data_IF_511126504782
#
_entry.id   IF_511126504782
#
_cell.length_a   1.000
_cell.length_b   1.000
_cell.length_c   1.000
_cell.angle_alpha   90.00
_cell.angle_beta   90.00
_cell.angle_gamma   90.00
#
_symmetry.space_group_name_H-M   'P 1'
#
loop_
_entity.id
_entity.type
_entity.pdbx_description
1 polymer ?
#
# COMPACT_ATOMS: atom_id res chain seq x y z
N UNK A 1 -5.53 8.14 -7.21
CA UNK A 1 -6.55 9.56 -6.69
C UNK A 1 -5.60 10.03 -5.53
N UNK A 2 -5.07 9.12 -4.82
CA UNK A 2 -4.46 10.14 -3.30
C UNK A 2 -3.13 10.04 -4.21
N UNK A 3 -2.13 9.44 -4.81
CA UNK A 3 -0.90 10.11 -5.46
C UNK A 3 -1.07 11.42 -6.36
N UNK A 4 -2.26 11.75 -6.55
CA UNK A 4 -2.53 12.70 -7.29
C UNK A 4 -2.99 14.03 -6.64
N UNK A 5 -3.46 13.42 -5.70
CA UNK A 5 -4.10 14.84 -4.82
C UNK A 5 -3.35 15.36 -3.64
N UNK A 6 -2.92 14.15 -3.23
CA UNK A 6 -1.91 14.42 -1.69
C UNK A 6 -3.12 13.93 -0.57
N UNK A 7 -4.50 13.60 -1.05
CA UNK A 7 -5.58 13.49 -0.09
C UNK A 7 -5.35 11.93 0.45
N UNK A 8 -5.97 11.69 1.54
CA UNK A 8 -6.50 10.66 1.85
C UNK A 8 -7.31 9.88 1.31
N UNK A 9 -7.82 8.45 0.91
CA UNK A 9 -8.69 7.70 0.84
C UNK A 9 -10.10 8.59 1.69
N UNK A 10 -9.47 8.37 2.95
CA UNK A 10 -10.39 9.33 3.80
C UNK A 10 -10.24 9.91 5.06
N UNK A 11 -10.93 10.99 5.08
CA UNK A 11 -10.13 12.26 5.12
C UNK A 11 -11.06 13.35 5.93
N UNK A 12 -10.98 12.85 7.58
CA UNK A 12 -11.69 13.32 8.59
C UNK A 12 -11.53 14.95 9.16
N UNK A 13 -10.54 15.58 8.22
CA UNK A 13 -9.93 17.23 8.18
C UNK A 13 -11.11 18.15 7.45
N UNK A 14 -11.94 16.98 6.36
CA UNK A 14 -12.70 17.61 5.54
C UNK A 14 -14.08 17.85 5.76
N UNK A 15 -15.24 18.80 4.99
CA UNK A 15 -16.43 18.93 5.30
C UNK A 15 -16.89 17.39 4.89
N UNK A 16 -18.44 16.95 5.51
CA UNK A 16 -18.95 15.17 5.20
C UNK A 16 -19.10 15.44 4.16
N UNK A 17 -19.47 16.06 2.82
CA UNK A 17 -19.33 16.25 1.53
C UNK A 17 -17.91 15.69 0.81
N UNK A 18 -16.77 15.90 1.45
CA UNK A 18 -15.76 15.60 0.98
C UNK A 18 -14.80 15.16 1.23
N UNK A 19 -15.28 14.08 2.47
CA UNK A 19 -15.06 13.05 3.32
C UNK A 19 -13.97 12.13 2.65
N UNK A 20 -15.01 11.74 1.60
CA UNK A 20 -14.48 10.12 0.88
C UNK A 20 -13.82 11.01 -0.40
N UNK A 21 -12.64 10.17 -0.47
CA UNK A 21 -11.65 10.62 -1.88
C UNK A 21 -12.67 10.33 -3.26
N UNK A 22 -12.59 8.95 -3.35
CA UNK A 22 -13.39 9.09 -4.56
C UNK A 22 -14.57 9.99 -4.93
N UNK A 23 -15.29 10.07 -4.12
CA UNK A 23 -16.82 10.66 -4.52
C UNK A 23 -16.70 12.10 -4.98
N UNK A 24 -15.39 12.60 -3.71
CA UNK A 24 -15.05 14.04 -4.41
C UNK A 24 -14.03 14.14 -5.10
N UNK A 25 -13.41 13.48 -5.67
CA UNK A 25 -12.41 13.47 -7.13
C UNK A 25 -13.66 13.00 -8.17
N UNK A 26 -14.39 12.24 -8.38
CA UNK A 26 -14.81 12.70 -9.33
C UNK A 26 -15.68 13.73 -9.36
N UNK A 27 -16.12 14.11 -9.13
CA UNK A 27 -16.60 15.42 -9.37
C UNK A 27 -15.94 16.94 -9.48
N UNK A 28 -14.38 16.78 -9.61
CA UNK A 28 -13.27 17.35 -9.31
C UNK A 28 -12.48 17.30 -10.85
N UNK A 29 -13.04 15.90 -11.66
CA UNK A 29 -12.39 15.54 -12.87
C UNK A 29 -13.62 16.15 -13.89
N UNK A 30 -14.72 16.74 -13.33
CA UNK A 30 -15.58 17.08 -14.51
C UNK A 30 -15.19 18.66 -15.34
N UNK A 31 -14.50 19.15 -14.50
CA UNK A 31 -14.05 20.80 -15.04
C UNK A 31 -12.59 20.98 -14.79
N UNK A 32 -11.72 20.34 -15.84
CA UNK A 32 -10.56 20.98 -15.74
C UNK A 32 -9.64 21.75 -15.12
N UNK A 33 -10.48 23.28 -14.85
CA UNK A 33 -9.65 24.46 -13.84
C UNK A 33 -9.95 24.03 -12.41
N UNK A 34 -11.03 22.68 -11.90
CA UNK A 34 -11.28 22.37 -10.50
C UNK A 34 -10.28 20.95 -10.54
N UNK A 35 -10.03 20.62 -11.53
CA UNK A 35 -8.97 19.23 -11.61
C UNK A 35 -7.33 19.76 -11.22
N UNK A 36 -7.19 20.75 -12.14
CA UNK A 36 -5.85 21.26 -11.68
C UNK A 36 -5.75 21.62 -10.20
N UNK A 37 -6.66 22.63 -10.02
CA UNK A 37 -6.40 22.97 -8.13
C UNK A 37 -6.61 21.78 -7.14
N UNK A 38 -6.61 20.59 -7.80
CA UNK A 38 -7.08 19.26 -6.71
C UNK A 38 -5.72 18.73 -6.81
N UNK A 39 -4.64 19.02 -7.91
CA UNK A 39 -3.77 18.30 -7.83
C UNK A 39 -3.09 18.66 -6.71
N UNK A 40 -1.93 17.89 -5.76
CA UNK A 40 -0.90 17.74 -5.31
C UNK A 40 -0.16 19.17 -5.52
N UNK A 41 0.11 19.67 -4.45
CA UNK A 41 1.26 20.96 -4.90
C UNK A 41 2.53 20.60 -4.79
N UNK A 42 3.02 19.48 -4.03
CA UNK A 42 4.93 18.89 -4.07
C UNK A 42 4.37 18.73 -5.57
N UNK A 43 3.46 18.22 -6.86
CA UNK A 43 3.93 17.52 -8.04
C UNK A 43 4.33 19.25 -8.65
N UNK A 44 5.11 19.14 -9.74
CA UNK A 44 5.47 20.42 -10.67
C UNK A 44 4.44 20.07 -11.99
N UNK A 45 3.65 20.73 -12.36
CA UNK A 45 2.49 20.51 -13.08
C UNK A 45 2.59 22.08 -14.24
N UNK A 46 3.35 21.71 -15.62
CA UNK A 46 3.57 21.89 -16.66
C UNK A 46 3.12 21.48 -17.72
N UNK A 47 3.10 22.10 -18.99
CA UNK A 47 2.56 21.79 -20.16
C UNK A 47 2.75 20.48 -20.45
N UNK A 48 3.74 19.99 -20.37
CA UNK A 48 4.28 18.47 -20.46
C UNK A 48 3.74 17.16 -19.49
N UNK A 49 3.74 17.49 -18.39
CA UNK A 49 3.28 16.81 -17.26
C UNK A 49 1.68 16.75 -17.41
N UNK A 50 0.97 17.80 -17.24
CA UNK A 50 -0.36 18.13 -16.98
C UNK A 50 -1.24 16.90 -18.03
N UNK A 51 -1.11 16.48 -19.45
CA UNK A 51 -1.50 15.52 -20.30
C UNK A 51 -1.29 14.11 -19.37
N UNK A 52 -0.17 13.40 -18.88
CA UNK A 52 0.02 12.40 -18.14
C UNK A 52 -0.42 12.06 -16.98
N UNK A 53 -0.87 13.47 -16.31
CA UNK A 53 -1.19 13.63 -14.82
C UNK A 53 -2.96 13.23 -14.86
N UNK A 54 -3.56 13.81 -16.62
CA UNK A 54 -4.70 13.72 -16.51
C UNK A 54 -5.36 12.23 -17.31
N UNK A 55 -4.44 11.70 -17.90
CA UNK A 55 -4.68 10.08 -18.13
C UNK A 55 -4.50 9.11 -17.22
N UNK A 56 -3.55 9.09 -15.68
CA UNK A 56 -3.65 8.48 -14.63
C UNK A 56 -4.69 9.13 -14.03
N UNK A 57 -5.22 10.33 -14.10
CA UNK A 57 -6.84 10.78 -13.52
C UNK A 57 -7.69 10.31 -14.01
N UNK A 58 -8.09 9.57 -15.55
CA UNK A 58 -9.44 8.88 -15.75
C UNK A 58 -9.35 7.80 -15.83
N UNK A 59 -7.98 7.24 -15.71
CA UNK A 59 -7.83 5.65 -15.29
C UNK A 59 -8.25 5.30 -13.96
N UNK A 60 -7.64 6.34 -13.04
CA UNK A 60 -8.43 5.64 -11.81
C UNK A 60 -9.67 6.15 -11.42
N UNK A 61 -10.15 7.27 -12.60
CA UNK A 61 -11.77 7.20 -12.17
C UNK A 61 -12.67 6.20 -12.74
N UNK A 62 -12.00 5.19 -13.82
CA UNK A 62 -12.87 3.74 -14.04
C UNK A 62 -12.27 2.98 -13.69
N UNK A 63 -11.16 2.74 -13.17
CA UNK A 63 -10.83 1.76 -11.71
C UNK A 63 -11.67 1.82 -10.59
N UNK A 64 -12.11 2.83 -9.99
CA UNK A 64 -12.78 3.28 -8.99
C UNK A 64 -14.55 3.77 -9.58
N UNK A 65 -14.94 2.81 -10.35
CA UNK A 65 -16.31 2.87 -11.09
C UNK A 65 -17.39 1.88 -10.22
N UNK A 66 -18.35 3.17 -10.24
CA UNK A 66 -19.51 1.87 -9.06
C UNK A 66 -19.54 0.74 -9.23
N UNK A 67 -19.99 0.14 -10.53
CA UNK A 67 -20.39 -0.83 -11.48
C UNK A 67 -18.99 -1.68 -11.80
N UNK A 68 -18.82 -3.13 -11.37
CA UNK A 68 -17.64 -3.77 -11.61
C UNK A 68 -17.19 -3.64 -13.16
N UNK A 69 -18.06 -4.36 -14.19
CA UNK A 69 -17.79 -3.87 -15.32
C UNK A 69 -17.54 -2.80 -16.23
N UNK A 70 -17.99 -1.56 -15.52
CA UNK A 70 -16.91 -0.61 -16.36
C UNK A 70 -15.69 -0.52 -15.43
N UNK A 71 -14.92 -1.29 -14.73
CA UNK A 71 -13.70 -1.07 -14.95
C UNK A 71 -12.48 -1.88 -15.53
N UNK A 72 -12.13 -1.32 -15.68
CA UNK A 72 -10.80 -2.12 -17.17
C UNK A 72 -10.35 -3.39 -15.91
N UNK A 73 -9.88 -3.70 -17.17
CA UNK A 73 -8.47 -5.40 -16.18
C UNK A 73 -7.57 -4.66 -16.04
N UNK A 74 -7.17 -5.14 -14.92
CA UNK A 74 -5.39 -4.66 -14.47
C UNK A 74 -4.34 -4.68 -15.55
N UNK A 75 -4.56 -5.26 -16.63
CA UNK A 75 -3.63 -5.20 -18.16
C UNK A 75 -3.76 -4.45 -18.45
N UNK A 76 -5.64 -3.71 -18.72
CA UNK A 76 -5.55 -2.47 -19.74
C UNK A 76 -5.02 -1.24 -18.43
N UNK A 77 -5.14 -1.65 -17.27
CA UNK A 77 -4.70 -0.35 -16.97
C UNK A 77 -2.81 -0.27 -16.45
N UNK A 78 -1.97 -1.47 -16.35
CA UNK A 78 -0.96 -1.42 -16.82
C UNK A 78 -0.46 -0.40 -18.28
N UNK A 79 -1.26 -1.63 -19.27
CA UNK A 79 -0.85 -0.96 -20.86
C UNK A 79 -0.72 0.93 -20.78
N UNK A 80 -2.07 1.53 -20.06
CA UNK A 80 -2.09 2.90 -20.16
C UNK A 80 -1.07 3.48 -19.12
N UNK A 81 -0.46 3.22 -17.87
CA UNK A 81 0.44 3.45 -17.51
C UNK A 81 2.14 3.00 -17.75
N UNK A 82 2.31 1.82 -18.32
CA UNK A 82 3.26 2.00 -19.01
C UNK A 82 4.35 2.89 -19.87
N UNK A 83 3.53 3.34 -20.58
CA UNK A 83 4.32 3.86 -21.34
C UNK A 83 4.29 5.81 -20.88
N UNK A 84 3.69 6.11 -19.63
CA UNK A 84 4.16 7.33 -19.01
C UNK A 84 5.01 6.99 -17.86
N UNK A 85 5.94 6.05 -17.96
CA UNK A 85 7.04 5.90 -16.65
C UNK A 85 8.25 5.54 -17.67
N UNK A 86 9.08 6.43 -17.41
CA UNK A 86 10.70 6.08 -18.01
C UNK A 86 10.66 4.61 -16.97
N UNK A 87 11.53 3.62 -17.61
CA UNK A 87 11.83 2.78 -16.98
C UNK A 87 12.03 2.68 -15.13
N UNK A 88 11.51 2.47 -14.50
CA UNK A 88 11.82 2.64 -13.07
C UNK A 88 12.97 1.29 -12.89
N UNK A 89 14.12 2.63 -12.58
CA UNK A 89 15.13 1.38 -11.55
C UNK A 89 14.85 1.31 -10.10
N UNK A 90 14.74 0.64 -9.31
CA UNK A 90 14.66 0.93 -7.99
C UNK A 90 15.56 1.38 -7.92
N UNK A 91 15.56 2.39 -6.42
CA UNK A 91 16.92 3.21 -6.12
C UNK A 91 17.93 1.99 -5.71
N UNK A 92 19.40 2.35 -6.26
CA UNK A 92 20.48 1.39 -5.52
C UNK A 92 19.95 1.26 -4.23
N UNK A 93 20.10 -0.10 -4.10
CA UNK A 93 20.37 -0.26 -2.21
C UNK A 93 21.24 -0.05 -1.31
N UNK A 94 21.12 0.94 -0.54
CA UNK A 94 22.13 1.83 0.10
C UNK A 94 22.76 -0.12 0.75
N UNK A 95 24.23 0.61 0.48
CA UNK A 95 25.03 -0.89 1.13
C UNK A 95 24.74 -0.93 2.93
N UNK A 96 24.36 0.07 3.41
CA UNK A 96 24.09 0.20 4.81
C UNK A 96 22.63 0.45 5.61
N UNK A 97 22.11 -0.03 4.02
CA UNK A 97 20.04 -0.58 5.10
C UNK A 97 20.49 -1.98 5.00
N UNK A 98 20.20 -2.21 6.20
CA UNK A 98 20.91 -3.74 7.06
C UNK A 98 19.61 -4.40 6.94
N UNK A 99 18.22 -3.95 6.43
CA UNK A 99 16.96 -4.58 6.25
C UNK A 99 16.56 -5.00 5.05
N UNK A 100 17.49 -4.83 3.59
CA UNK A 100 16.91 -4.75 2.66
C UNK A 100 16.88 -6.61 2.07
N UNK A 101 16.04 -6.95 1.40
CA UNK A 101 16.10 -8.08 1.04
C UNK A 101 16.94 -8.23 -0.62
N UNK A 102 18.15 -8.91 0.00
CA UNK A 102 19.09 -9.53 -1.33
C UNK A 102 18.68 -10.28 -2.22
N UNK A 103 18.55 -9.94 -3.22
CA UNK A 103 17.90 -10.54 -4.22
C UNK A 103 18.69 -11.46 -5.07
N UNK A 104 19.75 -11.36 -4.83
CA UNK A 104 20.55 -12.04 -5.29
C UNK A 104 20.57 -13.57 -4.38
N UNK A 105 20.33 -13.71 -3.74
CA UNK A 105 20.51 -14.66 -2.64
C UNK A 105 19.16 -16.02 -2.79
N UNK A 106 19.48 -17.00 -2.51
CA UNK A 106 18.77 -17.70 -2.89
C UNK A 106 17.82 -18.09 -1.53
N UNK A 107 16.54 -18.59 -1.84
CA UNK A 107 15.73 -19.11 -0.83
C UNK A 107 16.00 -19.72 0.61
N UNK A 108 17.13 -20.92 0.15
CA UNK A 108 17.50 -21.59 1.47
C UNK A 108 18.83 -20.74 1.72
N UNK A 109 19.54 -19.63 1.22
CA UNK A 109 20.68 -18.76 1.97
C UNK A 109 19.74 -18.09 3.11
N UNK A 110 18.49 -17.37 2.32
CA UNK A 110 17.90 -16.18 3.10
C UNK A 110 16.97 -17.15 4.44
N UNK A 111 16.51 -18.37 4.35
CA UNK A 111 16.23 -18.76 5.11
C UNK A 111 17.32 -18.98 6.74
N UNK A 112 18.37 -19.45 6.13
CA UNK A 112 19.85 -19.63 7.16
C UNK A 112 20.25 -18.09 7.48
N UNK A 113 19.88 -16.86 6.74
CA UNK A 113 20.56 -15.56 7.47
C UNK A 113 19.58 -15.21 8.35
N UNK A 114 17.89 -15.57 8.12
CA UNK A 114 17.29 -15.20 9.27
C UNK A 114 17.09 -15.82 10.50
N UNK A 115 17.60 -17.30 10.33
CA UNK A 115 17.95 -18.42 11.31
C UNK A 115 18.76 -17.59 12.47
N UNK A 116 19.93 -17.29 11.69
CA UNK A 116 21.31 -16.70 12.52
C UNK A 116 20.94 -15.67 13.44
N UNK A 117 20.13 -14.02 12.85
CA UNK A 117 20.03 -13.43 13.06
C UNK A 117 19.37 -13.46 14.38
N UNK A 118 18.08 -14.48 14.66
CA UNK A 118 16.86 -15.10 15.33
C UNK A 118 17.42 -15.26 16.97
N UNK A 119 19.09 -15.83 16.64
CA UNK A 119 19.57 -16.03 17.57
C UNK A 119 20.99 -14.97 18.24
N UNK A 120 20.77 -13.49 17.56
CA UNK A 120 21.59 -12.40 17.79
C UNK A 120 21.04 -11.55 19.17
N UNK A 121 20.13 -11.48 19.05
CA UNK A 121 19.10 -10.53 20.15
C UNK A 121 19.50 -10.63 21.48
N UNK A 122 20.60 -10.99 22.07
CA UNK A 122 21.04 -10.53 23.56
C UNK A 122 22.13 -9.88 24.36
N UNK A 123 22.91 -9.79 22.90
CA UNK A 123 24.56 -8.59 23.16
C UNK A 123 24.65 -7.52 22.31
N UNK A 124 24.07 -6.36 22.03
CA UNK A 124 24.69 -5.34 22.34
C UNK A 124 24.15 -3.79 23.09
N UNK A 125 24.38 -3.74 24.49
CA UNK A 125 23.72 -2.25 24.62
C UNK A 125 24.60 -1.47 24.19
N UNK A 126 24.14 -0.56 23.73
CA UNK A 126 24.43 0.84 23.83
C UNK A 126 23.29 1.85 23.02
N UNK A 127 22.23 2.20 23.98
CA UNK A 127 21.90 4.16 23.65
C UNK A 127 20.53 3.79 22.89
N UNK A 128 19.62 3.63 23.13
CA UNK A 128 18.21 4.34 22.89
C UNK A 128 16.91 4.28 21.67
N UNK A 129 16.28 3.96 21.68
CA UNK A 129 15.27 4.24 21.88
C UNK A 129 13.95 3.87 22.26
N UNK A 130 12.96 3.44 23.06
CA UNK A 130 11.98 3.43 24.39
C UNK A 130 10.87 2.25 23.56
N UNK A 131 11.01 1.11 23.38
CA UNK A 131 9.32 0.25 23.39
C UNK A 131 9.69 -0.87 24.35
N UNK A 132 9.58 -0.87 25.55
CA UNK A 132 8.96 -2.22 26.52
C UNK A 132 8.06 -2.37 25.56
N UNK A 133 8.24 -4.21 25.34
CA UNK A 133 7.73 -5.42 25.52
C UNK A 133 8.44 -6.41 25.64
N UNK A 134 8.04 -6.85 26.89
CA UNK A 134 8.43 -7.88 28.22
C UNK A 134 8.53 -9.03 27.12
N UNK A 135 9.54 -10.03 27.60
CA UNK A 135 9.82 -11.36 27.21
C UNK A 135 8.74 -12.17 27.58
N UNK A 136 8.59 -13.16 26.82
CA UNK A 136 8.09 -14.80 26.75
C UNK A 136 6.86 -15.02 26.44
N UNK A 137 6.74 -15.21 25.19
CA UNK A 137 6.16 -16.31 24.82
C UNK A 137 5.74 -15.72 23.26
N UNK A 138 6.65 -17.38 22.27
CA UNK A 138 6.60 -17.60 21.18
C UNK A 138 5.33 -18.43 20.52
N UNK A 139 4.14 -17.29 20.54
CA UNK A 139 2.74 -17.94 20.06
C UNK A 139 1.73 -16.48 19.72
N UNK A 140 2.61 -15.66 18.91
CA UNK A 140 1.88 -14.45 18.61
C UNK A 140 1.11 -14.56 17.38
N UNK A 141 1.28 -15.71 16.49
CA UNK A 141 0.97 -15.26 15.02
C UNK A 141 -0.83 -15.71 14.90
N UNK A 142 -1.22 -16.42 15.92
CA UNK A 142 -2.69 -17.32 15.96
C UNK A 142 -3.09 -16.40 17.43
N UNK A 143 -4.56 -15.74 16.95
CA UNK A 143 -5.60 -14.83 17.90
C UNK A 143 -6.25 -15.97 18.75
N UNK A 144 -6.15 -16.16 20.31
CA UNK A 144 -6.58 -17.14 21.29
C UNK A 144 -8.17 -17.55 20.59
N UNK A 145 -8.50 -18.58 20.82
CA UNK A 145 -9.52 -18.79 20.19
C UNK A 145 -10.90 -18.36 21.16
N UNK A 146 -11.81 -17.65 21.13
CA UNK A 146 -13.16 -17.14 22.00
C UNK A 146 -13.49 -18.86 23.21
N UNK A 147 -13.39 -18.66 24.41
CA UNK A 147 -13.77 -19.73 25.29
C UNK A 147 -15.37 -19.77 24.73
N UNK A 148 -15.48 -21.26 23.91
CA UNK A 148 -17.05 -21.65 23.56
C UNK A 148 -16.96 -22.45 22.30
N UNK A 149 -15.87 -21.87 21.31
CA UNK A 149 -15.62 -21.96 19.53
C UNK A 149 -15.32 -23.11 19.36
N UNK A 150 -16.17 -24.34 19.72
CA UNK A 150 -15.99 -26.08 19.51
C UNK A 150 -15.87 -27.03 20.17
N UNK A 151 -17.11 -27.35 20.71
CA UNK A 151 -17.60 -27.96 21.54
C UNK A 151 -18.65 -29.13 20.37
N UNK A 152 -19.28 -28.43 19.10
CA UNK A 152 -20.49 -28.97 18.48
C UNK A 152 -20.24 -29.03 17.01
N UNK A 153 -19.32 -29.19 16.63
CA UNK A 153 -18.72 -30.06 15.30
C UNK A 153 -18.04 -31.04 15.43
N UNK A 154 -19.06 -32.02 15.73
CA UNK A 154 -19.03 -34.06 15.15
C UNK A 154 -19.00 -34.20 14.11
N UNK A 155 -17.92 -35.15 13.80
CA UNK A 155 -18.18 -35.31 11.50
C UNK A 155 -19.34 -35.83 11.43
N UNK A 156 -20.34 -36.34 12.30
CA UNK A 156 -21.65 -36.50 11.79
C UNK A 156 -23.20 -35.68 11.19
N UNK A 157 -22.62 -34.49 11.21
CA UNK A 157 -23.58 -33.35 11.43
C UNK A 157 -23.43 -33.12 9.80
N UNK A 158 -23.01 -33.87 8.57
CA UNK A 158 -22.96 -33.50 7.36
C UNK A 158 -23.69 -34.51 6.60
N UNK A 159 -24.91 -34.86 6.81
CA UNK A 159 -26.01 -35.51 5.56
C UNK A 159 -26.92 -34.65 5.28
#
# INVERSE_FOLDING_TARGET
MEMITGRRALDNTQPEENLHLVTWFRRMLINKDTFQKAIDPTIDVNEETLPSISTVAELAGHCCAREPYQRPDMGHAVNVLAPLVEVWKPTESNPDDVGGIDLEMSLPQALKKWQAFEGMSTTMDHESSSFLTNGDSTQSSIPTRPPGFGASFTSSDGR
#
